data_IF_110046205714
#
_entry.id   IF_110046205714
#
_cell.length_a   1.000
_cell.length_b   1.000
_cell.length_c   1.000
_cell.angle_alpha   90.00
_cell.angle_beta   90.00
_cell.angle_gamma   90.00
#
_symmetry.space_group_name_H-M   'P 1'
#
loop_
_entity.id
_entity.type
_entity.pdbx_description
1 polymer ?
#
# COMPACT_ATOMS: atom_id res chain seq x y z
N UNK A 1 1.28 9.34 10.45
CA UNK A 1 0.47 8.06 10.73
C UNK A 1 1.07 7.09 11.53
N UNK A 2 2.47 6.51 10.85
CA UNK A 2 3.13 6.04 11.24
C UNK A 2 3.22 5.79 13.21
N UNK A 3 3.78 7.05 13.70
CA UNK A 3 4.23 7.08 15.08
C UNK A 3 3.07 6.28 15.84
N UNK A 4 1.68 6.59 15.65
CA UNK A 4 0.57 6.06 16.62
C UNK A 4 1.11 4.75 16.87
N UNK A 5 1.60 3.72 16.12
CA UNK A 5 1.78 2.54 16.33
C UNK A 5 2.76 2.01 16.93
N UNK A 6 4.09 3.16 17.19
CA UNK A 6 5.21 3.07 18.03
C UNK A 6 4.61 3.52 19.76
N UNK A 7 3.66 4.15 19.81
CA UNK A 7 3.13 4.53 21.28
C UNK A 7 2.68 3.11 21.64
N UNK A 8 2.71 2.56 22.80
CA UNK A 8 1.50 1.74 23.47
C UNK A 8 0.24 1.67 23.22
N UNK A 9 -0.40 1.12 24.35
CA UNK A 9 -1.53 1.04 24.21
C UNK A 9 -2.74 2.13 24.12
N UNK A 10 -3.05 2.67 23.30
CA UNK A 10 -3.73 3.93 22.91
C UNK A 10 -4.99 3.76 24.05
N UNK A 11 -5.08 4.97 25.08
CA UNK A 11 -6.56 4.88 25.32
C UNK A 11 -7.95 4.94 24.63
N UNK A 12 -8.99 4.55 25.34
CA UNK A 12 -10.19 4.28 24.41
C UNK A 12 -10.61 5.32 23.79
N UNK A 13 -10.46 6.21 24.25
CA UNK A 13 -10.57 7.94 23.21
C UNK A 13 -10.02 8.33 22.52
N UNK A 14 -8.52 8.02 22.54
CA UNK A 14 -7.48 8.30 21.16
C UNK A 14 -7.89 7.41 20.22
N UNK A 15 -7.72 6.10 20.79
CA UNK A 15 -7.99 5.08 19.48
C UNK A 15 -9.55 5.17 18.66
N UNK A 16 -10.69 5.61 19.31
CA UNK A 16 -11.92 5.76 18.73
C UNK A 16 -12.15 7.20 17.84
N UNK A 17 -10.92 8.59 18.21
CA UNK A 17 -10.90 9.35 17.38
C UNK A 17 -9.60 9.00 16.21
N UNK A 18 -9.23 8.12 16.90
CA UNK A 18 -7.84 7.89 15.23
C UNK A 18 -8.62 7.18 14.29
N UNK A 19 -9.81 6.23 14.15
CA UNK A 19 -10.68 5.16 13.64
C UNK A 19 -11.82 6.15 12.99
N UNK A 20 -12.29 7.10 13.55
CA UNK A 20 -13.04 8.46 13.10
C UNK A 20 -11.98 9.03 11.71
N UNK A 21 -10.97 9.50 11.96
CA UNK A 21 -9.89 10.41 11.04
C UNK A 21 -9.68 9.09 9.91
N UNK A 22 -9.31 7.81 10.08
CA UNK A 22 -8.59 6.90 9.12
C UNK A 22 -10.25 6.37 8.30
N UNK A 23 -11.48 6.46 8.66
CA UNK A 23 -12.75 6.26 8.04
C UNK A 23 -13.01 7.45 7.17
N UNK A 24 -12.35 8.27 7.70
CA UNK A 24 -12.92 9.47 6.56
C UNK A 24 -11.81 9.59 5.72
N UNK A 25 -10.59 9.20 6.36
CA UNK A 25 -9.35 9.35 4.85
C UNK A 25 -9.45 8.33 3.73
N UNK A 26 -10.23 7.19 4.38
CA UNK A 26 -11.08 5.87 3.50
C UNK A 26 -12.08 6.42 2.22
N UNK A 27 -12.60 7.30 3.30
CA UNK A 27 -13.85 7.86 1.75
C UNK A 27 -13.10 8.65 0.38
N UNK A 28 -12.01 9.30 1.09
CA UNK A 28 -11.40 10.81 0.09
C UNK A 28 -10.24 9.21 -1.02
N UNK A 29 -9.98 7.98 -0.08
CA UNK A 29 -8.39 7.11 -0.83
C UNK A 29 -9.04 6.07 -0.38
N UNK A 30 -10.09 5.21 -0.99
CA UNK A 30 -10.96 3.77 -0.63
C UNK A 30 -9.76 2.75 -0.81
N UNK A 31 -8.75 3.03 -1.58
CA UNK A 31 -7.70 1.92 -2.20
C UNK A 31 -6.22 2.43 -1.07
N UNK A 32 -5.92 2.99 -0.15
CA UNK A 32 -4.95 3.06 0.93
C UNK A 32 -4.89 1.90 1.62
N UNK A 33 -4.34 0.82 0.84
CA UNK A 33 -3.81 -0.14 1.86
C UNK A 33 -3.32 -0.01 3.37
N UNK A 34 -2.51 0.96 3.58
CA UNK A 34 -2.12 1.34 5.06
C UNK A 34 -3.14 2.01 5.82
N UNK A 35 -4.18 2.52 5.16
CA UNK A 35 -5.48 2.65 6.07
C UNK A 35 -6.55 2.03 6.50
N UNK A 36 -6.32 0.64 5.72
CA UNK A 36 -7.07 -0.31 5.85
C UNK A 36 -6.63 -1.20 6.78
N UNK A 37 -5.25 -1.35 6.38
CA UNK A 37 -4.48 -2.03 7.83
C UNK A 37 -4.09 -1.99 8.94
N UNK A 38 -4.23 -0.12 8.87
CA UNK A 38 -4.62 0.45 10.05
C UNK A 38 -5.62 0.37 11.23
N UNK A 39 -7.19 0.39 10.80
CA UNK A 39 -8.53 0.28 11.15
C UNK A 39 -8.52 -0.78 11.03
N UNK A 40 -8.06 -2.18 10.93
CA UNK A 40 -8.03 -3.89 10.65
C UNK A 40 -7.67 -4.01 12.19
N UNK A 41 -5.88 -3.57 12.37
CA UNK A 41 -5.65 -3.63 13.90
C UNK A 41 -6.39 -2.58 14.83
N UNK A 42 -7.06 -1.62 14.20
CA UNK A 42 -7.14 -0.27 15.43
C UNK A 42 -9.20 -1.31 16.03
N UNK A 43 -9.85 -1.90 15.13
CA UNK A 43 -11.15 -2.33 15.65
C UNK A 43 -10.08 -4.23 16.58
N UNK A 44 -9.12 -4.59 16.37
CA UNK A 44 -8.98 -5.86 16.57
C UNK A 44 -8.36 -5.30 18.10
N UNK A 45 -7.92 -4.12 18.46
CA UNK A 45 -7.43 -3.67 19.97
C UNK A 45 -8.85 -3.36 20.32
N UNK A 46 -9.98 -3.16 20.05
CA UNK A 46 -11.12 -2.71 20.52
C UNK A 46 -12.14 -4.46 20.60
N UNK A 47 -11.39 -5.56 20.37
CA UNK A 47 -12.10 -7.06 20.45
C UNK A 47 -13.34 -6.56 19.44
N UNK A 48 -13.32 -5.93 18.50
CA UNK A 48 -14.72 -6.31 17.20
C UNK A 48 -13.69 -6.62 15.99
N UNK A 49 -13.69 -8.30 16.37
CA UNK A 49 -12.89 -9.25 15.60
C UNK A 49 -13.92 -8.99 13.84
N UNK A 50 -14.90 -8.84 13.86
CA UNK A 50 -15.91 -8.36 12.55
C UNK A 50 -15.92 -7.41 11.69
N UNK A 51 -15.35 -6.08 12.51
CA UNK A 51 -14.92 -5.17 11.76
C UNK A 51 -13.48 -5.21 11.16
N UNK A 52 -12.74 -5.85 12.42
CA UNK A 52 -11.36 -5.87 12.25
C UNK A 52 -11.06 -7.08 10.64
N UNK A 53 -11.96 -8.11 10.33
CA UNK A 53 -12.26 -9.15 9.33
C UNK A 53 -12.66 -8.04 8.41
N UNK A 54 -13.49 -7.23 8.20
CA UNK A 54 -14.06 -6.46 7.21
C UNK A 54 -12.65 -5.87 6.66
N UNK A 55 -12.31 -5.05 7.49
CA UNK A 55 -10.61 -3.97 6.87
C UNK A 55 -10.07 -5.10 6.60
N UNK A 56 -9.62 -6.33 6.99
CA UNK A 56 -8.48 -7.15 6.86
C UNK A 56 -8.75 -7.80 5.29
N UNK A 57 -9.78 -7.86 4.98
CA UNK A 57 -10.20 -8.38 3.93
C UNK A 57 -10.14 -7.53 2.70
N UNK A 58 -10.59 -6.58 3.01
CA UNK A 58 -10.51 -5.14 1.87
C UNK A 58 -8.88 -5.24 1.40
N UNK A 59 -8.21 -5.05 2.34
CA UNK A 59 -6.58 -5.06 2.42
C UNK A 59 -6.26 -5.89 1.51
N UNK A 60 -6.62 -7.24 1.99
CA UNK A 60 -6.02 -8.84 0.76
C UNK A 60 -6.93 -8.59 -0.27
N UNK A 61 -7.74 -8.54 -0.85
CA UNK A 61 -8.49 -8.10 -2.08
C UNK A 61 -7.72 -6.92 -2.97
N UNK A 62 -7.60 -5.75 -2.16
CA UNK A 62 -6.66 -4.90 -2.89
C UNK A 62 -5.38 -5.59 -3.68
N UNK A 63 -4.26 -6.13 -2.22
CA UNK A 63 -3.37 -6.89 -2.41
C UNK A 63 -3.27 -7.82 -3.57
N UNK A 64 -4.06 -8.69 -3.60
CA UNK A 64 -4.47 -9.19 -4.34
C UNK A 64 -4.58 -9.25 -5.82
N UNK A 65 -5.98 -7.85 -6.25
CA UNK A 65 -5.95 -7.11 -7.27
C UNK A 65 -4.43 -6.90 -8.09
N UNK A 66 -4.14 -6.57 -7.35
CA UNK A 66 -2.38 -6.01 -7.65
C UNK A 66 -1.60 -7.04 -8.64
N UNK A 67 -1.37 -7.96 -6.78
CA UNK A 67 -0.97 -9.30 -7.81
C UNK A 67 -0.96 -9.61 -8.20
N UNK A 68 -2.19 -10.27 -9.14
CA UNK A 68 -3.19 -10.73 -10.65
C UNK A 68 -2.33 -9.79 -11.60
N UNK A 69 -1.61 -8.96 -11.81
CA UNK A 69 -2.11 -8.21 -12.96
C UNK A 69 -0.29 -8.55 -13.55
N UNK A 70 0.31 -8.93 -12.85
CA UNK A 70 1.76 -9.54 -13.46
C UNK A 70 2.88 -10.21 -12.05
N UNK A 71 3.86 -10.78 -11.88
CA UNK A 71 5.08 -10.91 -11.36
C UNK A 71 5.94 -10.03 -11.33
N UNK A 72 5.95 -9.27 -11.33
CA UNK A 72 6.80 -7.80 -11.33
C UNK A 72 8.59 -8.58 -11.37
N UNK A 73 8.80 -9.19 -11.93
CA UNK A 73 9.97 -9.71 -12.86
C UNK A 73 10.54 -9.01 -13.90
N UNK A 74 9.99 -8.23 -14.77
CA UNK A 74 10.11 -7.75 -15.84
C UNK A 74 9.14 -5.97 -16.09
N UNK A 75 9.41 -5.39 -17.45
CA UNK A 75 8.57 -4.86 -17.41
C UNK A 75 7.12 -5.20 -18.03
N UNK A 76 7.54 -5.83 -18.42
CA UNK A 76 5.75 -6.89 -19.64
C UNK A 76 5.38 -7.58 -18.22
N UNK A 77 5.81 -7.97 -16.87
CA UNK A 77 4.87 -8.44 -16.48
C UNK A 77 5.11 -7.49 -14.94
N UNK A 78 5.08 -6.42 -15.27
CA UNK A 78 4.93 -5.61 -14.02
C UNK A 78 3.52 -5.46 -12.45
N UNK A 79 4.01 -5.15 -11.76
CA UNK A 79 2.77 -5.07 -11.16
C UNK A 79 2.04 -3.94 -11.04
N UNK A 80 0.87 -3.65 -11.58
CA UNK A 80 0.60 -2.69 -11.83
C UNK A 80 -0.44 -1.54 -10.57
N UNK A 81 0.17 -0.51 -10.45
CA UNK A 81 -0.76 0.08 -9.68
C UNK A 81 -1.30 1.69 -9.60
N UNK A 82 -1.81 2.01 -8.66
CA UNK A 82 -2.92 3.22 -8.47
C UNK A 82 -2.89 4.44 -7.54
N UNK A 83 -1.80 3.95 -6.81
CA UNK A 83 -1.41 4.52 -5.50
C UNK A 83 0.17 4.90 -5.71
N UNK A 84 0.85 6.00 -5.53
CA UNK A 84 2.40 5.93 -5.24
C UNK A 84 2.69 5.38 -4.52
N UNK A 85 1.93 4.80 -3.05
CA UNK A 85 2.46 4.12 -2.11
C UNK A 85 1.87 2.63 -2.42
N UNK A 86 1.79 2.21 -3.16
CA UNK A 86 1.18 0.80 -3.46
C UNK A 86 2.43 0.43 -3.58
N UNK A 87 3.65 0.52 -4.48
CA UNK A 87 4.63 0.05 -4.58
C UNK A 87 5.72 -0.39 -3.81
N UNK A 88 5.91 -0.01 -2.54
CA UNK A 88 6.01 -0.17 -1.44
C UNK A 88 5.50 -0.47 -0.33
N UNK A 89 4.32 -0.81 -0.20
CA UNK A 89 2.99 -1.54 -0.14
C UNK A 89 3.31 -2.91 -0.10
N UNK A 90 3.27 -3.48 -1.31
CA UNK A 90 3.59 -4.59 -2.21
C UNK A 90 5.14 -5.12 -1.82
N UNK A 91 5.99 -4.33 -1.83
CA UNK A 91 7.15 -5.05 -1.66
C UNK A 91 6.99 -5.67 -0.39
N UNK A 92 6.40 -4.76 0.75
CA UNK A 92 6.23 -5.28 2.00
C UNK A 92 5.74 -6.30 2.43
N UNK A 93 4.16 -6.36 1.73
CA UNK A 93 3.68 -8.10 1.09
C UNK A 93 4.36 -9.11 0.81
N UNK A 94 5.18 -8.80 0.11
CA UNK A 94 5.97 -9.85 -0.35
C UNK A 94 7.09 -9.89 0.03
N UNK A 95 7.48 -9.55 1.74
CA UNK A 95 8.70 -9.46 2.46
C UNK A 95 9.86 -8.71 2.32
N UNK A 96 9.71 -7.55 1.03
CA UNK A 96 10.83 -7.50 0.68
C UNK A 96 11.15 -5.79 1.31
N UNK A 97 12.69 -5.23 1.75
CA UNK A 97 12.50 -4.49 2.06
C UNK A 97 13.53 -3.44 0.86
N UNK A 98 12.37 -2.49 0.55
CA UNK A 98 12.56 -1.35 0.13
C UNK A 98 14.17 -0.67 0.13
N UNK A 99 14.92 -0.68 -1.07
CA UNK A 99 16.25 0.02 -0.68
C UNK A 99 16.78 1.30 -1.61
N UNK A 100 16.51 1.30 -2.33
CA UNK A 100 16.42 2.28 -3.76
C UNK A 100 15.60 2.39 -5.02
N UNK A 101 14.98 3.72 -5.33
CA UNK A 101 14.44 3.61 -7.01
C UNK A 101 15.11 3.44 -7.54
N UNK A 102 15.11 3.40 -9.14
CA UNK A 102 15.92 3.75 -10.22
C UNK A 102 14.69 4.55 -11.00
N UNK A 103 15.23 5.71 -11.07
CA UNK A 103 14.51 6.59 -11.68
C UNK A 103 14.68 6.07 -13.57
N UNK A 104 13.96 5.34 -13.92
CA UNK A 104 14.24 5.55 -15.66
C UNK A 104 14.05 6.51 -16.47
N UNK A 105 14.32 7.37 -17.34
CA UNK A 105 14.15 8.76 -17.55
C UNK A 105 13.01 8.86 -18.60
N UNK A 106 11.95 7.47 -18.95
CA UNK A 106 11.16 7.76 -19.85
C UNK A 106 10.32 6.64 -19.64
N UNK A 107 10.17 5.66 -17.95
CA UNK A 107 9.24 4.78 -17.93
C UNK A 107 8.04 4.70 -17.58
N UNK A 108 7.23 4.47 -18.28
CA UNK A 108 5.46 3.99 -17.26
C UNK A 108 5.82 2.57 -16.92
N UNK A 109 7.08 2.74 -16.11
CA UNK A 109 7.41 1.57 -15.00
C UNK A 109 8.83 1.60 -14.34
N UNK A 110 7.95 1.83 -12.88
CA UNK A 110 8.91 1.75 -11.80
C UNK A 110 9.81 0.50 -11.67
N UNK A 111 11.16 1.10 -10.97
CA UNK A 111 12.00 -0.32 -11.11
C UNK A 111 12.67 -0.48 -9.75
N UNK A 112 11.94 -0.88 -8.09
CA UNK A 112 12.43 -0.47 -6.85
C UNK A 112 13.38 -1.32 -6.75
N UNK A 113 14.75 -1.27 -6.09
CA UNK A 113 15.55 -2.14 -5.53
C UNK A 113 15.59 -2.28 -4.77
N UNK A 114 15.55 -3.79 -4.04
CA UNK A 114 15.41 -4.35 -2.45
C UNK A 114 16.38 -4.87 -1.79
N UNK A 115 16.53 -4.59 -0.40
CA UNK A 115 18.07 -5.01 -0.46
C UNK A 115 18.21 -6.29 -0.60
N UNK A 116 19.05 -7.23 -0.36
CA UNK A 116 19.63 -8.60 -0.17
C UNK A 116 18.50 -9.16 0.68
N UNK A 117 18.28 -10.23 -0.11
CA UNK A 117 17.16 -11.21 1.05
C UNK A 117 17.18 -12.83 0.34
N UNK A 118 16.34 -13.22 1.24
CA UNK A 118 16.82 -15.20 0.65
C UNK A 118 16.48 -15.82 -0.34
N UNK A 119 15.53 -14.25 -1.11
CA UNK A 119 14.80 -14.98 -2.33
C UNK A 119 15.91 -14.54 -3.22
N UNK A 120 17.32 -13.95 -3.10
CA UNK A 120 17.71 -13.35 -4.77
C UNK A 120 17.26 -12.59 -5.07
N UNK A 121 16.37 -11.86 -4.78
CA UNK A 121 15.24 -10.77 -5.67
C UNK A 121 16.15 -9.40 -5.45
N UNK A 122 16.69 -8.59 -6.76
CA UNK A 122 17.22 -7.21 -6.47
C UNK A 122 16.19 -6.16 -6.76
N UNK A 123 14.95 -6.44 -6.95
CA UNK A 123 13.78 -5.65 -7.27
C UNK A 123 12.94 -5.65 -8.28
N UNK A 124 11.86 -5.46 -7.74
CA UNK A 124 10.60 -5.50 -8.40
C UNK A 124 9.82 -4.26 -9.63
N UNK A 125 9.41 -4.42 -10.27
CA UNK A 125 8.93 -3.97 -11.40
C UNK A 125 7.23 -3.43 -11.49
N UNK A 126 6.90 -2.06 -11.51
CA UNK A 126 5.81 -1.28 -11.44
C UNK A 126 5.24 -0.99 -12.52
N UNK A 127 4.11 -0.92 -13.27
CA UNK A 127 3.49 -0.45 -13.85
C UNK A 127 2.95 0.87 -13.33
N UNK A 128 3.28 2.35 -13.76
CA UNK A 128 2.80 3.25 -12.77
C UNK A 128 1.98 4.40 -13.68
N UNK A 129 1.62 4.16 -15.39
CA UNK A 129 0.98 4.25 -16.28
C UNK A 129 -0.58 5.36 -15.77
N UNK A 130 -1.25 4.80 -15.01
CA UNK A 130 -2.46 4.98 -14.46
C UNK A 130 -2.11 6.37 -13.99
N UNK A 131 -0.95 6.32 -12.79
CA UNK A 131 -0.49 6.80 -12.17
C UNK A 131 -0.19 8.81 -12.53
N UNK A 132 0.66 8.48 -13.70
CA UNK A 132 1.24 9.21 -14.56
C UNK A 132 -0.04 10.06 -15.39
N UNK A 133 -0.82 9.37 -15.60
CA UNK A 133 -2.27 9.61 -16.50
C UNK A 133 -2.87 10.46 -15.48
N UNK A 134 -3.45 10.05 -14.31
CA UNK A 134 -4.24 10.81 -13.96
C UNK A 134 -4.00 12.27 -13.34
N UNK A 135 -2.50 12.23 -13.28
CA UNK A 135 -1.54 13.42 -12.61
C UNK A 135 -1.57 14.63 -14.08
N UNK A 136 -1.38 13.78 -15.26
CA UNK A 136 -1.53 14.47 -16.29
C UNK A 136 -2.89 15.09 -16.54
N UNK A 137 -4.03 14.48 -16.19
CA UNK A 137 -5.44 15.30 -16.42
C UNK A 137 -5.73 16.24 -15.53
N UNK A 138 -5.18 16.03 -14.47
CA UNK A 138 -5.41 16.95 -13.34
C UNK A 138 -4.57 18.12 -13.53
N UNK A 139 -3.86 18.53 -13.95
CA UNK A 139 -3.10 19.96 -14.38
C UNK A 139 -3.90 20.46 -15.46
N UNK A 140 -4.51 19.76 -16.27
CA UNK A 140 -5.68 20.34 -17.62
C UNK A 140 -7.08 21.00 -17.19
N UNK A 141 -7.29 20.63 -15.70
CA UNK A 141 -8.82 20.85 -15.50
C UNK A 141 -8.55 22.42 -14.09
#
# INVERSE_FOLDING_TARGET
MMVYLRKGRLSSTELNEFIKIAELKLKELPFDIRTLNILAFSYSQKDDSITSGKYKFKKEMLVKAILSTGDGKSEQTAFHVIDPNHERDILNELGLKFAASTNQANALCDYLVVHPNEKNIRGVYFDVSRLLKARIERQHN
#
